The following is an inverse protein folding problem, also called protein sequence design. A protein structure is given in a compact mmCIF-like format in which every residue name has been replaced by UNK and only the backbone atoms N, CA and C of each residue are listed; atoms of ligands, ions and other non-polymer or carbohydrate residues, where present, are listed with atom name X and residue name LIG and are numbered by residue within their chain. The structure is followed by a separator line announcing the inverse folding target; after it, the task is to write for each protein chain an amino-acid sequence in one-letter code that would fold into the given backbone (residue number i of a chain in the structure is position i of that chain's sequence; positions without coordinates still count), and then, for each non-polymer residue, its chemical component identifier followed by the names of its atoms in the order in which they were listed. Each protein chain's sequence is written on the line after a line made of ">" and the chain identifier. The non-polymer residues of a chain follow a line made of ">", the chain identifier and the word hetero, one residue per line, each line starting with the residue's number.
data_IF_274273580488
#
_entry.id   IF_274273580488
#
_cell.length_a   1.000
_cell.length_b   1.000
_cell.length_c   1.000
_cell.angle_alpha   90.00
_cell.angle_beta   90.00
_cell.angle_gamma   90.00
#
_symmetry.space_group_name_H-M   'P 1'
#
loop_
_entity.id
_entity.type
_entity.pdbx_description
1 polymer ?
#
# COMPACT_ATOMS: atom_id res chain seq x y z
N UNK A 1 16.37 -13.03 -0.77
CA UNK A 1 15.13 -11.52 -0.95
C UNK A 1 14.12 -12.12 -1.85
N UNK A 2 14.38 -12.21 -3.26
CA UNK A 2 13.16 -12.06 -4.30
C UNK A 2 12.80 -13.25 -4.00
N UNK A 3 13.22 -14.75 -3.84
CA UNK A 3 12.38 -16.02 -3.33
C UNK A 3 11.97 -15.85 -1.96
N UNK A 4 12.10 -15.05 -0.86
CA UNK A 4 11.48 -14.98 0.51
C UNK A 4 9.75 -13.83 -0.04
N UNK A 5 10.23 -13.28 -0.75
CA UNK A 5 8.98 -12.06 -1.37
C UNK A 5 7.78 -12.97 -2.10
N UNK A 6 8.57 -13.53 -3.18
CA UNK A 6 7.95 -14.94 -3.95
C UNK A 6 7.03 -16.06 -3.09
N UNK A 7 7.85 -16.52 -2.16
CA UNK A 7 7.09 -17.58 -0.80
C UNK A 7 6.02 -16.63 -0.16
N UNK A 8 5.94 -15.51 0.29
CA UNK A 8 5.09 -14.59 1.24
C UNK A 8 3.64 -14.41 -0.37
N UNK A 9 4.01 -14.24 -1.00
CA UNK A 9 3.06 -13.36 -2.23
C UNK A 9 2.11 -14.86 -2.42
N UNK A 10 2.76 -15.55 -2.31
CA UNK A 10 1.88 -17.32 -2.86
C UNK A 10 1.42 -17.13 -1.43
N UNK A 11 1.96 -17.83 -0.65
CA UNK A 11 1.22 -17.89 1.11
C UNK A 11 0.03 -17.10 1.01
N UNK A 12 0.12 -15.85 0.42
CA UNK A 12 -0.73 -14.34 1.19
C UNK A 12 -2.21 -14.95 -0.15
N UNK A 13 -1.51 -15.14 -1.02
CA UNK A 13 -3.04 -16.09 -2.33
C UNK A 13 -3.55 -16.92 -1.89
N UNK A 14 -2.66 -18.09 -1.37
CA UNK A 14 -3.72 -18.89 -0.84
C UNK A 14 -4.31 -18.81 0.11
N UNK A 15 -4.03 -17.49 1.41
CA UNK A 15 -4.87 -17.47 2.68
C UNK A 15 -6.24 -16.28 2.21
N UNK A 16 -6.39 -16.37 1.19
CA UNK A 16 -7.39 -15.06 0.50
C UNK A 16 -8.74 -15.17 0.77
N UNK A 17 -9.21 -16.74 0.63
CA UNK A 17 -10.43 -17.51 0.84
C UNK A 17 -10.47 -16.90 2.83
N UNK A 18 -9.74 -17.38 3.74
CA UNK A 18 -9.35 -17.52 4.88
C UNK A 18 -9.99 -15.67 5.51
N UNK A 19 -8.47 -14.99 5.01
CA UNK A 19 -8.87 -13.49 5.20
C UNK A 19 -9.83 -12.87 4.95
N UNK A 20 -10.83 -13.17 4.11
CA UNK A 20 -11.78 -12.32 3.72
C UNK A 20 -13.05 -12.94 4.39
N UNK A 21 -13.26 -14.27 5.02
CA UNK A 21 -13.78 -14.41 5.81
C UNK A 21 -13.86 -13.86 6.97
N UNK A 22 -12.53 -13.79 7.23
CA UNK A 22 -12.18 -12.94 8.69
C UNK A 22 -12.75 -11.36 8.52
N UNK A 23 -12.45 -10.75 7.67
CA UNK A 23 -12.86 -9.63 7.18
C UNK A 23 -14.06 -9.12 7.30
N UNK A 24 -14.90 -10.41 6.28
CA UNK A 24 -16.47 -10.21 6.60
C UNK A 24 -17.01 -10.47 8.05
N UNK A 25 -16.34 -11.04 8.97
CA UNK A 25 -16.65 -11.16 10.30
C UNK A 25 -16.01 -9.35 10.98
N UNK A 26 -15.16 -9.25 11.03
CA UNK A 26 -14.88 -7.87 11.60
C UNK A 26 -15.67 -6.63 10.98
N UNK A 27 -16.15 -6.74 9.85
CA UNK A 27 -17.05 -6.07 9.38
C UNK A 27 -18.36 -5.80 10.32
N UNK A 28 -18.91 -7.10 10.65
CA UNK A 28 -20.38 -7.20 11.54
C UNK A 28 -19.99 -7.67 12.84
N UNK A 29 -18.80 -7.52 13.33
CA UNK A 29 -18.60 -7.01 14.88
C UNK A 29 -17.32 -6.38 15.11
N UNK A 30 -17.09 -5.44 14.93
CA UNK A 30 -16.05 -4.63 15.04
C UNK A 30 -15.61 -4.29 16.74
N UNK A 31 -14.22 -4.57 17.03
CA UNK A 31 -13.71 -4.71 18.24
C UNK A 31 -13.89 -3.33 18.39
N UNK A 32 -13.82 -3.19 19.67
CA UNK A 32 -13.60 -1.32 20.28
C UNK A 32 -12.06 -0.43 20.07
N UNK A 33 -11.36 -1.61 19.88
CA UNK A 33 -9.91 -1.14 20.42
C UNK A 33 -9.48 -1.32 19.04
N UNK A 34 -10.16 -1.78 17.41
CA UNK A 34 -9.32 -2.45 16.41
C UNK A 34 -8.33 -1.12 15.52
N UNK A 35 -8.91 -0.09 15.44
CA UNK A 35 -7.50 1.48 15.21
C UNK A 35 -6.35 1.12 15.96
N UNK A 36 -6.74 1.40 16.90
CA UNK A 36 -5.10 1.13 17.99
C UNK A 36 -4.50 -0.10 18.08
N UNK A 37 -4.96 -1.03 18.12
CA UNK A 37 -4.67 -2.53 17.57
C UNK A 37 -3.79 -2.45 16.47
N UNK A 38 -4.30 -1.87 15.11
CA UNK A 38 -3.93 -1.53 13.81
C UNK A 38 -2.56 -0.64 14.01
N UNK A 39 -2.45 0.25 14.70
CA UNK A 39 -2.00 1.10 14.76
C UNK A 39 -0.48 0.46 15.63
N UNK A 40 -0.69 -0.58 16.77
CA UNK A 40 -0.03 -1.01 16.94
C UNK A 40 1.57 -2.16 16.31
N UNK A 41 0.43 -2.66 15.58
CA UNK A 41 0.81 -3.69 14.48
C UNK A 41 1.44 -3.17 13.44
N UNK A 42 0.56 -2.09 12.98
CA UNK A 42 1.96 -1.60 11.56
C UNK A 42 2.99 -0.71 12.27
N UNK A 43 3.25 -0.36 13.65
CA UNK A 43 4.40 0.34 13.79
C UNK A 43 5.96 -0.47 14.56
N UNK A 44 4.79 -1.73 14.83
CA UNK A 44 5.63 -3.31 15.37
C UNK A 44 6.49 -3.34 14.11
N UNK A 45 5.68 -3.80 13.04
CA UNK A 45 6.05 -4.07 11.99
C UNK A 45 7.29 -3.59 10.48
N UNK A 46 6.95 -2.37 10.47
CA UNK A 46 7.51 -0.89 9.72
C UNK A 46 8.89 -0.78 10.33
N UNK A 47 8.80 -0.91 11.87
CA UNK A 47 10.44 -1.07 12.65
C UNK A 47 11.25 -2.26 11.93
N UNK A 48 10.61 -3.56 11.54
CA UNK A 48 11.54 -4.77 10.95
C UNK A 48 11.13 -4.68 9.49
N UNK A 49 10.65 -4.00 8.89
CA UNK A 49 10.16 -3.68 7.43
C UNK A 49 10.90 -2.50 6.86
N UNK A 50 11.73 -2.71 5.89
CA UNK A 50 12.03 -1.65 4.80
C UNK A 50 11.49 -1.33 3.60
N UNK A 51 10.55 -0.55 3.01
CA UNK A 51 10.02 -0.64 1.87
C UNK A 51 11.31 -0.31 0.70
N UNK A 52 12.36 0.20 0.86
CA UNK A 52 13.35 1.04 0.05
C UNK A 52 14.25 -0.62 -0.49
N UNK A 53 14.24 -1.71 0.54
CA UNK A 53 14.57 -3.27 0.13
C UNK A 53 13.43 -3.71 -0.89
N UNK A 54 12.55 -4.17 -0.47
CA UNK A 54 11.61 -4.39 -0.94
C UNK A 54 10.38 -4.24 -2.49
N UNK A 55 10.67 -3.04 -2.63
CA UNK A 55 9.64 -2.14 -3.77
C UNK A 55 8.60 -3.02 -4.97
N UNK A 56 7.86 -4.06 -4.23
CA UNK A 56 7.35 -4.56 -4.68
C UNK A 56 5.53 -3.77 -5.01
N UNK A 57 5.75 -3.19 -4.11
CA UNK A 57 4.25 -2.09 -4.66
C UNK A 57 4.34 -1.31 -5.72
N UNK A 58 5.82 -1.08 -5.91
CA UNK A 58 6.53 -0.05 -6.89
C UNK A 58 6.09 -0.65 -8.23
N UNK A 59 6.37 -2.03 -8.08
CA UNK A 59 7.08 -3.28 -9.05
C UNK A 59 5.39 -3.35 -9.74
N UNK A 60 4.27 -3.25 -8.85
CA UNK A 60 2.67 -4.28 -9.62
C UNK A 60 1.79 -2.99 -9.50
N UNK A 61 1.91 -2.18 -9.03
CA UNK A 61 0.93 -0.91 -8.42
C UNK A 61 1.00 0.23 -8.75
N UNK A 62 0.55 1.40 -9.27
CA UNK A 62 0.63 2.53 -9.36
C UNK A 62 -0.37 3.19 -8.16
N UNK A 63 0.81 4.28 -7.48
CA UNK A 63 -0.16 5.62 -7.00
C UNK A 63 -1.19 5.96 -7.34
N UNK A 64 -2.19 6.48 -6.78
CA UNK A 64 -3.11 7.65 -7.06
C UNK A 64 -2.44 8.68 -6.68
N UNK A 65 -2.62 9.90 -7.77
CA UNK A 65 -1.66 11.29 -7.20
C UNK A 65 -2.96 12.42 -6.86
N UNK A 66 -2.81 13.26 -5.96
CA UNK A 66 -4.11 14.16 -5.07
C UNK A 66 -3.35 15.35 -6.26
N UNK A 67 -4.07 16.22 -6.16
CA UNK A 67 -4.08 17.85 -6.75
C UNK A 67 -2.29 18.26 -5.72
N UNK A 68 -2.56 18.07 -4.89
CA UNK A 68 -0.99 18.52 -3.56
C UNK A 68 -0.05 17.91 -4.13
N UNK A 69 -0.07 16.26 -4.30
CA UNK A 69 1.00 15.46 -5.08
C UNK A 69 1.02 15.87 -6.24
N UNK A 70 0.64 16.20 -6.77
CA UNK A 70 0.95 16.90 -8.38
C UNK A 70 1.63 18.17 -8.64
N UNK A 71 1.78 19.22 -7.98
CA UNK A 71 1.98 20.48 -7.02
C UNK A 71 3.43 20.16 -6.34
N UNK A 72 3.24 19.48 -6.02
CA UNK A 72 4.46 19.43 -4.75
C UNK A 72 5.70 18.22 -5.61
N UNK A 73 5.06 17.09 -6.54
CA UNK A 73 6.68 16.69 -7.14
C UNK A 73 6.65 17.16 -8.16
N UNK A 74 5.71 17.65 -9.06
CA UNK A 74 5.97 18.55 -10.46
C UNK A 74 6.98 19.55 -9.78
N UNK A 75 7.17 20.41 -9.13
CA UNK A 75 7.68 21.14 -8.65
C UNK A 75 9.17 20.65 -8.30
N UNK A 76 9.48 19.79 -7.38
CA UNK A 76 10.38 18.86 -7.51
C UNK A 76 11.36 18.52 -8.92
N UNK A 77 10.41 17.86 -9.82
CA UNK A 77 11.25 17.88 -10.96
C UNK A 77 11.25 18.79 -11.89
N UNK A 78 11.11 20.58 -11.20
CA UNK A 78 11.08 21.23 -12.13
C UNK A 78 10.28 21.38 -13.44
N UNK A 79 9.34 20.80 -13.40
CA UNK A 79 7.92 20.79 -14.25
C UNK A 79 6.74 21.61 -13.91
N UNK A 80 6.31 22.49 -14.89
CA UNK A 80 4.39 22.76 -14.50
C UNK A 80 3.86 21.72 -14.53
N UNK A 81 3.02 21.55 -13.37
CA UNK A 81 1.60 20.41 -12.78
C UNK A 81 1.24 19.98 -14.32
N UNK A 82 0.83 20.66 -15.25
CA UNK A 82 0.50 20.25 -16.89
C UNK A 82 1.67 19.15 -17.58
N UNK A 83 2.38 19.99 -17.26
CA UNK A 83 3.76 19.14 -18.38
C UNK A 83 4.06 17.50 -17.67
N UNK A 84 3.74 17.54 -16.24
CA UNK A 84 3.64 16.78 -15.25
C UNK A 84 2.40 15.59 -15.67
N UNK A 85 1.69 16.08 -15.49
CA UNK A 85 0.43 15.05 -15.88
C UNK A 85 0.13 14.64 -17.50
N UNK A 86 0.90 15.50 -17.97
CA UNK A 86 1.04 15.01 -19.58
C UNK A 86 2.08 13.55 -19.65
N UNK A 87 3.03 13.79 -18.95
CA UNK A 87 4.17 13.13 -19.09
C UNK A 87 3.79 11.60 -18.53
N UNK A 88 3.60 11.74 -17.23
CA UNK A 88 3.64 10.53 -16.16
C UNK A 88 1.89 10.28 -16.19
N UNK A 89 1.17 10.81 -15.97
CA UNK A 89 -0.22 10.07 -15.68
C UNK A 89 -1.17 10.36 -16.63
N UNK A 90 -2.54 9.57 -16.27
CA UNK A 90 -3.43 8.96 -16.79
C UNK A 90 -4.20 9.25 -15.57
N UNK A 91 -5.86 9.70 -16.52
CA UNK A 91 -7.15 9.54 -15.65
C UNK A 91 -7.53 8.35 -15.70
N UNK A 92 -7.85 7.16 -14.15
CA UNK A 92 -8.12 5.93 -14.46
C UNK A 92 -10.15 5.86 -14.68
N UNK A 93 -10.65 4.94 -14.63
CA UNK A 93 -12.14 4.81 -14.30
C UNK A 93 -12.70 5.59 -13.45
N UNK A 94 -12.19 5.61 -12.29
CA UNK A 94 -12.55 6.00 -11.12
C UNK A 94 -12.40 7.78 -11.37
N UNK A 95 -11.96 8.20 -12.25
CA UNK A 95 -11.46 9.80 -12.68
C UNK A 95 -10.24 10.35 -11.74
N UNK A 96 -9.52 9.37 -11.14
CA UNK A 96 -8.41 9.66 -10.57
C UNK A 96 -7.16 10.14 -11.62
N UNK A 97 -6.40 10.53 -10.78
CA UNK A 97 -4.60 10.68 -11.81
C UNK A 97 -4.04 9.37 -11.64
N UNK A 98 -3.45 8.55 -11.82
CA UNK A 98 -2.94 7.63 -11.97
C UNK A 98 -1.43 7.65 -12.64
N UNK A 99 -0.40 6.86 -12.59
CA UNK A 99 0.93 6.73 -13.54
C UNK A 99 0.34 5.70 -14.62
N UNK A 100 0.85 6.46 -15.89
CA UNK A 100 0.51 5.71 -16.99
C UNK A 100 0.45 4.36 -17.27
N UNK A 101 1.75 3.83 -16.42
CA UNK A 101 2.05 1.97 -16.42
C UNK A 101 2.59 1.74 -15.09
N UNK A 102 2.83 0.54 -14.71
CA UNK A 102 4.02 -0.07 -13.73
C UNK A 102 4.80 -1.00 -14.74
N UNK A 103 6.12 -1.30 -13.95
CA UNK A 103 6.52 -0.88 -13.12
C UNK A 103 6.45 0.91 -12.90
N UNK A 104 6.44 1.51 -11.59
CA UNK A 104 6.74 2.83 -11.51
C UNK A 104 7.33 3.85 -12.46
N UNK A 105 7.90 4.23 -13.13
CA UNK A 105 8.42 5.47 -13.29
C UNK A 105 9.22 6.26 -12.80
N UNK A 106 9.13 6.34 -11.36
CA UNK A 106 10.40 6.83 -10.81
C UNK A 106 10.70 5.80 -9.87
N UNK A 107 10.94 4.60 -9.68
CA UNK A 107 11.89 3.46 -9.42
C UNK A 107 12.99 3.13 -10.33
N UNK A 108 14.07 3.29 -9.86
CA UNK A 108 15.47 3.17 -10.17
C UNK A 108 15.23 1.04 -10.35
N UNK A 109 16.59 1.13 -11.31
CA UNK A 109 17.11 0.00 -11.04
C UNK A 109 17.69 -1.00 -10.01
N UNK A 110 17.54 -0.02 -8.78
CA UNK A 110 18.14 -0.77 -7.47
C UNK A 110 16.93 -0.90 -6.61
N UNK A 111 15.97 -0.64 -6.97
CA UNK A 111 14.63 -0.41 -5.94
C UNK A 111 14.62 1.25 -5.80
N UNK A 112 15.34 1.95 -5.97
CA UNK A 112 15.24 3.05 -5.19
C UNK A 112 14.24 4.18 -5.89
N UNK A 113 13.37 4.48 -5.25
CA UNK A 113 12.41 5.65 -5.65
C UNK A 113 13.04 7.42 -5.57
N UNK A 114 13.01 7.88 -7.54
CA UNK A 114 13.43 8.70 -7.27
C UNK A 114 12.89 10.27 -6.34
N UNK A 115 11.94 9.93 -5.89
CA UNK A 115 10.63 11.11 -5.95
C UNK A 115 10.39 10.52 -4.43
N UNK A 116 11.09 9.73 -3.95
CA UNK A 116 11.07 9.34 -2.37
C UNK A 116 10.53 10.46 -1.38
N UNK A 117 11.54 11.54 -0.92
CA UNK A 117 10.76 12.98 -0.25
C UNK A 117 9.53 13.53 -0.46
N UNK A 118 9.38 13.63 -1.68
CA UNK A 118 7.87 14.14 -2.42
C UNK A 118 7.26 13.28 -2.84
N UNK A 119 7.23 11.66 -2.75
CA UNK A 119 6.25 10.90 -3.21
C UNK A 119 4.75 11.16 -2.78
N UNK A 120 3.92 10.57 -3.36
CA UNK A 120 2.80 10.90 -3.14
C UNK A 120 2.02 10.08 -1.94
N UNK A 121 0.72 10.98 -1.52
CA UNK A 121 0.42 10.44 -0.36
C UNK A 121 0.21 9.10 0.19
N UNK A 122 -0.65 8.25 -0.69
CA UNK A 122 -0.77 7.06 -1.25
C UNK A 122 0.32 5.99 -0.93
N UNK A 123 1.50 6.47 -1.66
CA UNK A 123 2.69 6.12 -1.38
C UNK A 123 3.10 5.78 0.33
N UNK A 124 3.30 6.86 0.66
CA UNK A 124 3.65 7.24 2.11
C UNK A 124 2.44 6.26 3.00
N UNK A 125 1.34 6.27 3.11
CA UNK A 125 0.25 5.67 3.46
C UNK A 125 -0.26 4.42 3.38
N UNK A 126 0.69 3.55 2.65
CA UNK A 126 0.41 2.04 1.59
C UNK A 126 1.57 1.70 3.24
N UNK A 127 0.96 0.28 3.46
CA UNK A 127 -0.52 -0.50 3.07
C UNK A 127 -1.61 0.24 3.55
N UNK A 128 -2.02 0.97 3.94
CA UNK A 128 -2.93 1.76 4.73
C UNK A 128 -3.70 1.04 6.17
N UNK A 129 -2.67 -0.35 6.67
CA UNK A 129 -3.13 -0.79 7.74
C UNK A 129 -3.23 0.32 9.30
N UNK A 130 -2.64 1.25 9.53
CA UNK A 130 -2.74 2.16 10.45
C UNK A 130 -3.81 2.92 10.66
N UNK A 131 -4.80 3.40 9.19
CA UNK A 131 -5.69 4.03 8.71
C UNK A 131 -6.46 3.97 10.10
N UNK A 132 -7.47 5.18 10.56
CA UNK A 132 -8.74 5.31 11.58
C UNK A 132 -9.55 4.23 10.39
N UNK A 133 -10.18 4.05 11.22
CA UNK A 133 -11.75 3.41 10.91
C UNK A 133 -10.99 2.05 9.86
N UNK A 134 -10.59 1.23 10.51
CA UNK A 134 -9.60 0.30 9.56
C UNK A 134 -10.72 -0.66 8.67
N UNK A 135 -11.87 -1.07 9.69
CA UNK A 135 -12.93 -1.90 8.80
C UNK A 135 -13.37 -1.25 7.33
N UNK A 136 -13.22 -0.10 7.34
CA UNK A 136 -14.13 0.29 6.08
C UNK A 136 -12.80 0.12 5.02
N UNK A 137 -11.46 -0.41 4.90
CA UNK A 137 -10.57 -0.58 3.86
C UNK A 137 -10.42 -1.82 3.88
N UNK A 138 -11.19 -2.85 4.31
CA UNK A 138 -11.33 -4.53 4.73
C UNK A 138 -10.71 -4.76 3.05
N UNK A 139 -11.49 -4.46 1.97
CA UNK A 139 -11.71 -4.97 0.65
C UNK A 139 -9.95 -4.54 -0.04
N UNK A 140 -9.50 -3.39 0.68
CA UNK A 140 -8.36 -2.66 -0.30
C UNK A 140 -7.33 -3.66 0.40
N UNK A 141 -7.41 -3.79 1.98
CA UNK A 141 -6.30 -4.67 2.40
C UNK A 141 -6.17 -5.85 2.07
N UNK A 142 -7.31 -6.45 1.62
CA UNK A 142 -6.97 -8.08 1.12
C UNK A 142 -6.29 -8.10 -0.24
N UNK A 143 -6.65 -6.81 -1.20
CA UNK A 143 -5.77 -6.55 -2.57
C UNK A 143 -4.40 -6.61 -1.78
N UNK A 144 -4.17 -5.59 -0.43
CA UNK A 144 -2.88 -5.37 -0.51
C UNK A 144 -2.01 -6.55 0.42
N UNK A 145 -2.52 -7.13 1.05
CA UNK A 145 -1.70 -8.42 1.58
C UNK A 145 -1.20 -9.04 0.96
N UNK A 146 -1.94 -9.32 -0.77
CA UNK A 146 -1.45 -10.11 -1.74
C UNK A 146 -0.04 -9.42 -2.39
N UNK A 147 0.44 -8.05 -1.97
CA UNK A 147 1.16 -7.19 -2.57
C UNK A 147 1.97 -6.75 -1.44
N UNK A 148 2.16 -6.57 -0.36
CA UNK A 148 2.95 -6.00 0.63
C UNK A 148 3.64 -7.12 1.94
N UNK A 149 4.34 -7.64 1.90
CA UNK A 149 4.75 -8.81 2.97
C UNK A 149 4.38 -7.83 4.11
N UNK A 150 4.47 -6.77 4.84
CA UNK A 150 4.32 -6.26 5.55
C UNK A 150 2.71 -6.13 5.68
N UNK A 151 1.84 -5.97 4.66
CA UNK A 151 0.32 -6.28 5.35
C UNK A 151 0.30 -7.07 5.63
N UNK A 152 0.57 -8.21 4.91
CA UNK A 152 0.25 -9.71 5.25
C UNK A 152 0.61 -9.91 6.65
N UNK A 153 1.52 -9.68 7.04
CA UNK A 153 2.51 -9.81 8.42
C UNK A 153 1.23 -9.30 9.27
N UNK A 154 0.65 -8.17 9.17
CA UNK A 154 0.15 -7.62 10.02
C UNK A 154 -1.07 -8.12 10.34
N UNK A 155 -1.70 -8.46 9.19
CA UNK A 155 -2.86 -9.35 9.19
C UNK A 155 -3.05 -10.63 9.77
N UNK A 156 -1.69 -11.32 9.74
CA UNK A 156 -1.81 -12.78 10.29
C UNK A 156 -1.34 -12.45 11.73
N UNK A 157 -0.71 -11.18 12.25
CA UNK A 157 -0.54 -10.83 13.80
C UNK A 157 -1.92 -10.69 14.21
N UNK A 158 -2.97 -9.67 13.21
CA UNK A 158 -3.76 -9.47 13.92
C UNK A 158 -4.99 -10.55 14.07
N UNK A 159 -4.95 -11.45 13.27
CA UNK A 159 -5.81 -12.72 13.33
C UNK A 159 -5.58 -13.53 14.64
N UNK A 160 -4.37 -13.18 14.86
CA UNK A 160 -3.95 -13.97 16.39
C UNK A 160 -4.29 -13.24 17.66
N UNK A 161 -4.04 -11.94 17.54
CA UNK A 161 -4.49 -10.81 18.48
C UNK A 161 -5.69 -10.70 18.59
N UNK A 162 -6.81 -11.02 17.42
CA UNK A 162 -8.16 -10.61 17.49
C UNK A 162 -8.64 -11.85 16.87
N UNK A 163 -9.07 -13.00 17.30
CA UNK A 163 -9.53 -14.26 16.82
C UNK A 163 -11.18 -14.22 16.43
N UNK A 164 -12.08 -13.79 15.87
CA UNK A 164 -13.10 -13.81 15.23
C UNK A 164 -14.29 -15.21 14.97
#
# INVERSE_FOLDING_TARGET
>A
MKQILNNLIKEAKGKHIENKKYFDKLKKKQPKNLDYMMQELHQAEFKKTDCLTCANCCKTTGPLFTAADIERVSKHLKQKPQQFITQYLRIDEDKDYVLQSVPCTFLDAENYCMIYEVRPKACREFPHTDRKKFQQISDLTLKNVAICPAAYNIVEEMKKRMPL
#
